data_IF_113909294634
#
_entry.id   IF_113909294634
#
_cell.length_a   1.000
_cell.length_b   1.000
_cell.length_c   1.000
_cell.angle_alpha   90.00
_cell.angle_beta   90.00
_cell.angle_gamma   90.00
#
_symmetry.space_group_name_H-M   'P 1'
#
loop_
_entity.id
_entity.type
_entity.pdbx_description
1 polymer ?
#
# COMPACT_ATOMS: atom_id res chain seq x y z
N UNK A 1 -7.80 -10.60 -13.41
CA UNK A 1 -8.62 -9.73 -12.71
C UNK A 1 -8.54 -8.44 -13.38
N UNK A 2 -9.05 -8.35 -14.63
CA UNK A 2 -9.29 -7.29 -15.77
C UNK A 2 -10.13 -6.48 -15.96
N UNK A 3 -11.45 -7.58 -15.38
CA UNK A 3 -12.79 -7.29 -15.47
C UNK A 3 -13.66 -6.58 -14.53
N UNK A 4 -14.30 -5.64 -14.28
CA UNK A 4 -15.38 -4.94 -15.53
C UNK A 4 -15.78 -3.76 -15.43
N UNK A 5 -14.85 -2.06 -16.17
CA UNK A 5 -15.12 -1.24 -16.17
C UNK A 5 -16.98 -1.12 -16.32
N UNK A 6 -17.81 -1.27 -15.61
CA UNK A 6 -19.24 -0.89 -16.20
C UNK A 6 -19.24 0.25 -17.54
N UNK A 7 -19.81 -0.83 -18.19
CA UNK A 7 -20.34 0.18 -19.66
C UNK A 7 -20.67 1.19 -20.17
N UNK A 8 -21.62 1.25 -18.50
CA UNK A 8 -21.97 3.34 -18.00
C UNK A 8 -21.20 4.10 -17.93
N UNK A 9 -19.58 3.74 -17.43
CA UNK A 9 -18.23 4.21 -16.92
C UNK A 9 -17.84 4.67 -17.98
N UNK A 10 -17.74 3.43 -18.95
CA UNK A 10 -16.67 3.74 -20.22
C UNK A 10 -17.72 5.23 -21.33
N UNK A 11 -19.27 4.39 -21.07
CA UNK A 11 -19.84 5.34 -22.05
C UNK A 11 -19.80 7.11 -21.43
N UNK A 12 -19.71 7.10 -20.40
CA UNK A 12 -19.00 8.59 -19.20
C UNK A 12 -18.03 9.63 -19.99
N UNK A 13 -16.97 8.23 -19.75
CA UNK A 13 -15.82 8.88 -20.49
C UNK A 13 -15.56 8.79 -21.53
N UNK A 14 -16.74 8.12 -22.36
CA UNK A 14 -16.38 8.32 -23.90
C UNK A 14 -17.06 9.96 -24.79
N UNK A 15 -17.90 10.21 -23.60
CA UNK A 15 -19.02 11.48 -24.09
C UNK A 15 -18.67 12.63 -22.65
N UNK A 16 -17.31 12.56 -22.54
CA UNK A 16 -16.33 13.59 -21.79
C UNK A 16 -17.17 14.17 -20.77
N UNK A 17 -17.98 13.25 -20.11
CA UNK A 17 -18.96 13.63 -18.84
C UNK A 17 -18.16 13.77 -17.41
N UNK A 18 -16.94 12.28 -18.35
CA UNK A 18 -16.00 12.38 -16.71
C UNK A 18 -14.99 12.29 -17.53
N UNK A 19 -13.62 12.89 -16.91
CA UNK A 19 -12.36 12.75 -17.49
C UNK A 19 -11.83 11.50 -16.48
N UNK A 20 -10.47 11.23 -17.02
CA UNK A 20 -10.03 9.99 -16.12
C UNK A 20 -9.03 11.60 -15.07
N UNK A 21 -8.89 11.32 -13.71
CA UNK A 21 -8.01 11.81 -12.99
C UNK A 21 -6.37 11.84 -14.03
N UNK A 22 -6.88 13.38 -14.01
CA UNK A 22 -4.65 13.55 -14.84
C UNK A 22 -4.06 13.74 -13.90
N UNK A 23 -2.86 12.68 -13.72
CA UNK A 23 -2.00 12.65 -12.65
C UNK A 23 -0.94 13.60 -13.44
N UNK A 24 -0.38 14.44 -12.59
CA UNK A 24 1.16 14.69 -13.46
C UNK A 24 2.15 14.25 -13.22
N UNK A 25 3.65 14.23 -13.66
CA UNK A 25 4.26 13.00 -13.68
C UNK A 25 5.18 13.15 -12.56
N UNK A 26 5.14 14.01 -11.31
CA UNK A 26 5.67 14.03 -10.07
C UNK A 26 4.64 13.19 -9.35
N UNK A 27 3.36 13.40 -9.73
CA UNK A 27 2.34 12.42 -8.85
C UNK A 27 2.38 11.06 -9.04
N UNK A 28 2.62 10.94 -10.40
CA UNK A 28 2.74 9.40 -11.16
C UNK A 28 4.21 8.80 -10.50
N UNK A 29 5.31 9.74 -10.65
CA UNK A 29 6.37 9.40 -10.00
C UNK A 29 6.38 9.09 -8.55
N UNK A 30 5.71 9.40 -7.75
CA UNK A 30 5.54 9.37 -6.08
C UNK A 30 4.66 8.41 -5.83
N UNK A 31 3.49 8.16 -6.80
CA UNK A 31 2.58 6.89 -6.64
C UNK A 31 3.22 5.74 -6.69
N UNK A 32 4.56 5.14 -7.70
CA UNK A 32 5.62 4.20 -8.20
C UNK A 32 6.12 4.22 -7.11
N UNK A 33 6.72 5.01 -6.93
CA UNK A 33 8.19 5.24 -5.40
C UNK A 33 7.56 4.51 -4.06
N UNK A 34 5.93 4.87 -4.09
CA UNK A 34 5.34 4.53 -2.57
C UNK A 34 5.10 2.85 -2.78
N UNK A 35 4.14 3.07 -4.17
CA UNK A 35 3.62 0.90 -4.13
C UNK A 35 5.45 0.44 -4.13
N UNK A 36 6.44 0.84 -4.57
CA UNK A 36 7.99 0.06 -4.18
C UNK A 36 7.91 0.18 -2.76
N UNK A 37 8.01 0.90 -2.25
CA UNK A 37 8.43 0.83 -0.78
C UNK A 37 7.69 -0.15 -0.19
N UNK A 38 5.83 -0.40 -0.59
CA UNK A 38 5.09 -1.25 -0.01
C UNK A 38 5.57 -2.66 -0.63
N UNK A 39 5.76 -2.88 -1.99
CA UNK A 39 6.04 -3.90 -2.41
C UNK A 39 7.45 -4.79 -1.36
N UNK A 40 8.55 -3.54 -1.16
CA UNK A 40 9.55 -4.38 -0.41
C UNK A 40 9.39 -4.37 0.89
N UNK A 41 8.40 -3.73 1.45
CA UNK A 41 7.92 -3.98 3.40
C UNK A 41 7.30 -5.52 2.97
N UNK A 42 5.89 -5.73 2.00
CA UNK A 42 5.15 -7.14 1.85
C UNK A 42 6.20 -7.82 1.48
N UNK A 43 7.01 -7.49 0.66
CA UNK A 43 8.55 -8.94 0.16
C UNK A 43 9.34 -9.54 1.85
N UNK A 44 9.78 -8.58 2.46
CA UNK A 44 10.48 -9.12 3.90
C UNK A 44 9.59 -9.84 4.79
N UNK A 45 8.30 -9.12 4.90
CA UNK A 45 7.51 -9.99 6.36
C UNK A 45 7.16 -11.17 5.67
N UNK A 46 6.65 -11.51 4.32
CA UNK A 46 6.00 -13.08 4.00
C UNK A 46 7.32 -14.03 3.55
N UNK A 47 8.63 -13.25 3.77
CA UNK A 47 9.44 -14.48 4.28
C UNK A 47 10.07 -14.51 5.34
N UNK A 48 9.63 -13.96 6.05
CA UNK A 48 9.81 -13.99 7.61
C UNK A 48 11.05 -13.24 7.72
N UNK A 49 11.70 -12.32 7.20
CA UNK A 49 12.38 -11.53 7.31
C UNK A 49 12.43 -9.97 8.03
N UNK A 50 13.19 -10.02 8.94
CA UNK A 50 13.31 -8.71 9.96
C UNK A 50 13.71 -7.49 9.00
N UNK A 51 11.95 -6.30 9.62
CA UNK A 51 12.46 -5.03 8.76
C UNK A 51 13.32 -4.51 9.41
N UNK A 52 13.98 -3.34 8.44
CA UNK A 52 15.40 -2.55 8.98
C UNK A 52 15.38 -1.42 8.11
N UNK A 53 16.22 -0.42 9.40
CA UNK A 53 16.41 0.98 8.57
C UNK A 53 15.18 1.41 7.58
N UNK A 54 15.02 2.21 6.55
CA UNK A 54 14.24 2.21 5.89
C UNK A 54 13.02 1.80 5.68
N UNK A 55 12.74 0.63 5.02
CA UNK A 55 11.82 -0.36 5.64
C UNK A 55 11.18 -0.36 6.81
N UNK A 56 11.66 -0.01 8.11
CA UNK A 56 11.26 -0.61 9.29
C UNK A 56 10.25 1.03 9.72
N UNK A 57 11.18 2.31 9.29
CA UNK A 57 11.25 3.51 10.00
C UNK A 57 9.64 3.60 8.50
N UNK A 58 9.56 3.54 7.53
CA UNK A 58 8.51 3.39 6.38
C UNK A 58 7.06 2.58 6.96
N UNK A 59 7.29 1.73 7.27
CA UNK A 59 6.20 0.82 8.17
C UNK A 59 5.65 0.62 9.15
N UNK A 60 6.33 1.62 10.26
CA UNK A 60 5.94 1.87 11.59
C UNK A 60 5.28 3.23 11.14
N UNK A 61 5.42 4.19 10.15
CA UNK A 61 5.24 5.68 9.95
C UNK A 61 3.81 5.33 9.19
N UNK A 62 3.17 3.55 9.10
CA UNK A 62 1.86 3.50 8.55
C UNK A 62 1.02 3.55 9.86
N UNK A 63 1.47 2.62 10.41
CA UNK A 63 0.83 2.02 11.82
C UNK A 63 0.29 3.10 12.58
N UNK A 64 -0.84 2.79 13.47
CA UNK A 64 -0.65 3.39 14.77
C UNK A 64 0.16 3.09 15.81
N UNK A 65 0.65 3.66 16.52
CA UNK A 65 2.11 3.54 17.75
C UNK A 65 1.40 2.92 18.62
N UNK A 66 -0.19 2.69 19.01
CA UNK A 66 -0.74 1.93 20.20
C UNK A 66 -0.98 0.33 19.76
N UNK A 67 -0.95 0.15 17.98
CA UNK A 67 -1.04 -1.15 17.21
C UNK A 67 -0.21 -2.55 18.18
N UNK A 68 -0.85 -3.39 18.42
CA UNK A 68 -0.08 -4.22 18.62
C UNK A 68 1.18 -4.33 17.30
N UNK A 69 0.68 -4.45 16.68
CA UNK A 69 1.76 -5.16 14.76
C UNK A 69 3.04 -3.99 15.12
N UNK A 70 2.82 -2.57 15.18
CA UNK A 70 3.73 -1.44 15.67
C UNK A 70 4.80 -2.04 16.81
N UNK A 71 4.69 -2.64 18.09
CA UNK A 71 5.48 -2.85 18.92
C UNK A 71 6.14 -3.66 18.56
N UNK A 72 5.11 -4.92 17.86
CA UNK A 72 6.16 -6.55 17.63
C UNK A 72 7.18 -5.88 16.44
N UNK A 73 6.46 -4.88 15.30
CA UNK A 73 7.87 -4.50 14.52
C UNK A 73 8.93 -3.63 14.95
N UNK A 74 8.78 -2.95 15.59
CA UNK A 74 9.48 -2.35 16.75
C UNK A 74 10.95 -2.69 17.61
N UNK A 75 10.19 -4.24 17.97
CA UNK A 75 11.04 -4.73 18.68
C UNK A 75 11.31 -5.65 17.94
N UNK A 76 11.40 -6.42 16.72
CA UNK A 76 11.77 -6.99 15.67
C UNK A 76 11.42 -8.27 15.59
N UNK A 77 9.92 -8.86 16.42
CA UNK A 77 9.34 -9.84 16.83
C UNK A 77 8.65 -10.13 15.36
N UNK A 78 7.92 -11.33 15.29
CA UNK A 78 7.82 -12.11 14.28
C UNK A 78 6.06 -11.74 14.45
N UNK A 79 5.14 -11.67 13.03
CA UNK A 79 3.90 -11.42 12.91
C UNK A 79 3.47 -12.86 12.71
N UNK A 80 2.17 -12.58 13.51
CA UNK A 80 1.32 -14.12 13.64
C UNK A 80 0.64 -13.88 11.96
N UNK A 81 0.01 -14.96 11.79
CA UNK A 81 -0.47 -14.99 10.45
C UNK A 81 -1.61 -14.18 10.27
N UNK A 82 -2.54 -13.79 11.68
CA UNK A 82 -3.70 -12.77 11.44
C UNK A 82 -2.91 -11.81 11.48
N UNK A 83 -1.70 -11.00 11.88
CA UNK A 83 -1.23 -9.53 12.07
C UNK A 83 -0.34 -9.84 10.37
N UNK A 84 0.29 -10.64 9.81
CA UNK A 84 0.52 -10.52 8.63
C UNK A 84 0.13 -10.02 7.65
N UNK A 85 -1.90 -11.09 7.77
CA UNK A 85 -2.62 -10.26 7.03
C UNK A 85 -2.75 -8.89 6.89
N UNK A 86 -3.30 -8.51 8.12
CA UNK A 86 -3.68 -6.76 8.50
C UNK A 86 -2.54 -6.01 7.75
N UNK A 87 -1.30 -6.52 8.04
CA UNK A 87 0.02 -5.61 7.81
C UNK A 87 -0.03 -5.75 5.99
N UNK A 88 0.01 -7.11 5.10
CA UNK A 88 0.08 -6.44 3.78
C UNK A 88 -1.54 -6.69 3.34
N UNK A 89 -2.19 -7.20 3.24
CA UNK A 89 -3.44 -6.41 2.74
C UNK A 89 -4.91 -5.46 2.86
N UNK A 90 -4.28 -5.33 4.23
CA UNK A 90 -4.92 -3.69 4.51
C UNK A 90 -4.14 -2.88 4.73
N UNK A 91 -3.14 -2.90 5.90
CA UNK A 91 -2.45 -2.02 6.27
C UNK A 91 -1.88 -1.33 4.94
N UNK A 92 -0.82 -1.83 4.23
CA UNK A 92 -0.31 -1.80 2.82
C UNK A 92 -1.03 -1.15 1.98
N UNK A 93 -1.82 -2.29 1.62
CA UNK A 93 -2.96 -2.05 0.34
C UNK A 93 -3.54 -0.38 0.69
N UNK A 94 -4.20 -0.03 1.28
CA UNK A 94 -4.85 1.42 1.83
C UNK A 94 -3.25 2.24 1.36
N UNK A 95 -2.21 2.02 1.91
CA UNK A 95 -1.13 2.70 1.96
C UNK A 95 -0.73 3.00 0.39
N UNK A 96 -0.72 2.03 -0.18
CA UNK A 96 -0.41 2.05 -1.67
C UNK A 96 -1.41 2.81 -2.54
N UNK A 97 -2.90 2.32 -2.41
CA UNK A 97 -3.88 3.16 -2.92
C UNK A 97 -4.25 4.61 -2.85
N UNK A 98 -3.93 4.52 -1.77
CA UNK A 98 -3.95 6.40 -1.02
C UNK A 98 -4.07 7.51 -1.81
N UNK A 99 -4.06 8.73 -1.88
CA UNK A 99 -3.33 9.60 -2.33
C UNK A 99 -2.15 9.83 -2.38
N UNK A 100 -1.72 10.66 -3.06
CA UNK A 100 -0.35 10.50 -3.24
C UNK A 100 -0.19 12.47 -3.20
#
# INVERSE_FOLDING_TARGET
MAERLDKAFRDLMRSGVMEWPQYTPEERAARKARGAKCGHVKRRLLNGEPLEGKTLDFALGILNPEDVIYKKLKEGQPLSEYELHLMVDVYLLHERLGPV
#
